data_IF_167562273236
#
_entry.id   IF_167562273236
#
_cell.length_a   1.000
_cell.length_b   1.000
_cell.length_c   1.000
_cell.angle_alpha   90.00
_cell.angle_beta   90.00
_cell.angle_gamma   90.00
#
_symmetry.space_group_name_H-M   'P 1'
#
loop_
_entity.id
_entity.type
_entity.pdbx_description
1 polymer ?
#
# COMPACT_ATOMS: atom_id res chain seq x y z
N UNK A 1 -14.38 -3.94 11.85
CA UNK A 1 -12.84 -4.34 10.76
C UNK A 1 -12.68 -3.86 9.90
N UNK A 2 -13.63 -4.22 9.03
CA UNK A 2 -14.02 -4.38 7.42
C UNK A 2 -13.94 -2.99 7.36
N UNK A 3 -14.86 -1.99 7.55
CA UNK A 3 -14.48 -0.63 6.84
C UNK A 3 -13.06 0.07 7.17
N UNK A 4 -12.70 0.08 8.00
CA UNK A 4 -11.05 0.19 8.08
C UNK A 4 -9.79 -0.16 7.73
N UNK A 5 -10.21 -1.09 6.96
CA UNK A 5 -9.48 -2.46 6.44
C UNK A 5 -9.17 -1.74 4.91
N UNK A 6 -10.55 -1.49 4.87
CA UNK A 6 -11.01 -0.82 3.09
C UNK A 6 -10.24 0.71 3.47
N UNK A 7 -10.35 1.28 3.96
CA UNK A 7 -9.83 2.89 4.52
C UNK A 7 -8.49 3.05 4.29
N UNK A 8 -7.76 1.88 5.00
CA UNK A 8 -6.43 1.67 4.88
C UNK A 8 -5.36 1.25 3.71
N UNK A 9 -6.04 0.29 3.22
CA UNK A 9 -5.94 -0.17 1.83
C UNK A 9 -6.18 1.16 0.48
N UNK A 10 -7.37 2.14 0.55
CA UNK A 10 -7.43 2.61 -0.17
C UNK A 10 -6.33 3.79 0.08
N UNK A 11 -5.75 4.20 1.14
CA UNK A 11 -5.49 5.15 1.33
C UNK A 11 -3.62 4.93 0.70
N UNK A 12 -3.10 4.01 1.06
CA UNK A 12 -1.99 3.42 -0.01
C UNK A 12 -1.88 3.28 -1.01
N UNK A 13 -3.17 2.97 -1.50
CA UNK A 13 -3.27 2.68 -3.04
C UNK A 13 -3.50 4.36 -3.83
N UNK A 14 -3.55 5.04 -2.70
CA UNK A 14 -3.97 6.90 -3.61
C UNK A 14 -2.41 7.16 -3.78
N UNK A 15 -1.77 6.91 -2.69
CA UNK A 15 -0.73 7.75 -2.27
C UNK A 15 0.42 6.97 -3.33
N UNK A 16 0.61 5.99 -3.96
CA UNK A 16 1.22 5.17 -4.29
C UNK A 16 1.18 5.63 -6.09
N UNK A 17 -0.59 5.69 -6.57
CA UNK A 17 -1.33 6.83 -7.55
C UNK A 17 -0.96 8.00 -7.89
N UNK A 18 -1.02 8.75 -6.84
CA UNK A 18 -0.29 10.24 -6.52
C UNK A 18 1.08 10.23 -7.45
N UNK A 19 1.90 9.68 -6.57
CA UNK A 19 3.63 9.16 -7.21
C UNK A 19 3.89 8.55 -8.86
N UNK A 20 2.91 8.10 -9.16
CA UNK A 20 3.44 7.49 -10.93
C UNK A 20 2.69 8.66 -11.31
N UNK A 21 1.83 9.09 -11.03
CA UNK A 21 1.32 10.46 -11.84
C UNK A 21 2.07 11.98 -12.13
N UNK A 22 2.40 11.88 -10.86
CA UNK A 22 3.94 13.25 -10.55
C UNK A 22 4.92 12.58 -11.13
N UNK A 23 5.42 11.45 -10.93
CA UNK A 23 7.03 10.54 -11.76
C UNK A 23 6.45 10.45 -13.45
N UNK A 24 5.45 10.54 -13.29
CA UNK A 24 4.96 10.37 -15.14
C UNK A 24 5.05 12.00 -15.86
N UNK A 25 4.94 12.73 -15.26
CA UNK A 25 4.80 14.21 -15.67
C UNK A 25 6.26 14.55 -15.22
N UNK A 26 7.21 14.46 -14.38
CA UNK A 26 8.77 14.52 -14.16
C UNK A 26 9.32 14.19 -15.00
N UNK A 27 8.88 12.84 -15.66
CA UNK A 27 10.02 12.22 -16.41
C UNK A 27 9.49 12.54 -18.03
N UNK A 28 8.04 13.11 -18.12
CA UNK A 28 7.66 13.56 -19.49
C UNK A 28 8.92 13.85 -20.63
N UNK A 29 9.92 14.48 -20.49
CA UNK A 29 10.64 15.17 -21.46
C UNK A 29 11.91 14.41 -21.29
N UNK A 30 12.39 13.19 -20.70
CA UNK A 30 13.32 12.25 -21.13
C UNK A 30 12.64 11.18 -21.78
N UNK A 31 11.85 10.82 -22.32
CA UNK A 31 10.91 9.83 -23.03
C UNK A 31 11.01 8.47 -22.22
N UNK A 32 11.39 8.07 -21.04
CA UNK A 32 12.31 7.08 -20.14
C UNK A 32 11.02 6.03 -20.34
N UNK A 33 11.24 4.70 -20.39
CA UNK A 33 10.36 3.42 -20.32
C UNK A 33 9.23 3.66 -18.96
N UNK A 34 8.29 3.41 -19.51
CA UNK A 34 7.28 3.15 -17.82
C UNK A 34 7.81 2.67 -16.87
N UNK A 35 8.39 1.22 -17.02
CA UNK A 35 9.41 0.56 -16.23
C UNK A 35 9.46 1.06 -14.99
N UNK A 36 10.38 2.16 -15.97
CA UNK A 36 11.71 2.55 -14.97
C UNK A 36 11.07 3.92 -14.21
N UNK A 37 10.08 4.55 -14.67
CA UNK A 37 8.81 5.63 -13.80
C UNK A 37 8.70 4.89 -12.61
N UNK A 38 7.94 3.50 -12.98
CA UNK A 38 7.03 2.79 -11.82
C UNK A 38 8.24 2.31 -10.76
N UNK A 39 9.25 1.81 -11.60
CA UNK A 39 9.93 1.24 -10.22
C UNK A 39 11.03 2.31 -9.67
N UNK A 40 10.86 4.10 -9.91
CA UNK A 40 11.29 5.11 -9.40
C UNK A 40 10.07 5.54 -8.31
N UNK A 41 8.83 5.61 -8.84
CA UNK A 41 7.57 5.93 -7.87
C UNK A 41 7.70 4.88 -6.73
N UNK A 42 7.80 3.29 -6.85
CA UNK A 42 8.15 2.47 -6.16
C UNK A 42 8.46 2.73 -4.93
N UNK A 43 10.15 3.19 -5.35
CA UNK A 43 11.08 3.30 -4.39
C UNK A 43 10.83 4.02 -3.47
N UNK A 44 10.08 5.78 -4.20
CA UNK A 44 9.83 6.62 -3.47
C UNK A 44 8.78 6.24 -2.25
N UNK A 45 7.76 5.90 -2.51
CA UNK A 45 6.53 5.62 -1.69
C UNK A 45 6.51 4.33 -0.57
N UNK A 46 8.06 3.31 -0.88
CA UNK A 46 7.98 2.40 -0.21
C UNK A 46 8.24 2.46 1.34
N UNK A 47 9.02 3.21 1.47
CA UNK A 47 9.39 3.36 2.85
C UNK A 47 8.79 4.43 3.78
N UNK A 48 7.80 5.27 2.85
CA UNK A 48 6.52 6.13 3.80
C UNK A 48 5.07 4.97 3.75
N UNK A 49 4.87 4.00 3.11
CA UNK A 49 3.96 2.93 2.99
C UNK A 49 4.04 2.39 4.03
N UNK A 50 5.78 1.63 4.51
CA UNK A 50 5.59 1.10 5.14
C UNK A 50 5.92 1.67 6.30
N UNK A 51 6.31 2.60 6.59
CA UNK A 51 6.15 3.18 8.12
C UNK A 51 4.83 3.82 8.35
N UNK A 52 3.83 4.04 7.42
CA UNK A 52 2.38 4.32 8.01
C UNK A 52 1.95 2.80 8.30
N UNK A 53 2.06 1.83 7.35
CA UNK A 53 1.81 0.18 7.96
C UNK A 53 2.02 -0.02 9.18
N UNK A 54 3.07 0.49 9.63
CA UNK A 54 3.94 -0.28 11.11
C UNK A 54 3.47 0.37 12.01
N UNK A 55 3.08 1.79 12.09
CA UNK A 55 2.24 2.75 12.72
C UNK A 55 0.92 2.67 13.31
N UNK A 56 0.39 1.96 12.59
CA UNK A 56 -1.02 1.61 12.43
C UNK A 56 -0.99 0.17 12.89
N UNK A 57 -0.10 -0.95 12.86
CA UNK A 57 -0.18 -1.73 13.12
C UNK A 57 0.29 -2.19 14.75
N UNK A 58 1.16 -1.43 15.38
CA UNK A 58 1.69 -1.48 16.63
C UNK A 58 0.45 -0.90 17.14
N UNK A 59 -0.50 -0.18 17.43
CA UNK A 59 -1.53 0.36 18.35
C UNK A 59 -2.25 -1.17 18.79
N UNK A 60 -2.99 -1.70 17.24
CA UNK A 60 -3.71 -2.95 17.17
C UNK A 60 -2.89 -4.23 17.90
N UNK A 61 -1.50 -4.56 17.67
CA UNK A 61 -0.55 -5.45 18.58
C UNK A 61 -1.08 -5.13 19.79
N UNK A 62 -0.77 -3.80 20.44
CA UNK A 62 -0.64 -3.31 22.26
C UNK A 62 -2.26 -3.87 21.95
N UNK A 63 -3.51 -3.16 21.30
CA UNK A 63 -4.77 -3.88 21.73
C UNK A 63 -4.83 -5.13 22.26
N UNK A 64 -4.15 -6.17 21.19
CA UNK A 64 -4.24 -7.50 21.16
C UNK A 64 -3.78 -8.28 22.50
N UNK A 65 -2.08 -7.26 22.25
CA UNK A 65 -1.32 -8.09 23.52
C UNK A 65 -1.91 -7.46 24.97
N UNK A 66 -2.23 -6.42 25.14
CA UNK A 66 -2.39 -6.04 26.05
C UNK A 66 -3.99 -6.18 26.99
N UNK A 67 -5.10 -5.13 25.79
CA UNK A 67 -6.27 -5.53 26.03
C UNK A 67 -7.13 -6.77 26.35
N UNK A 68 -6.73 -7.80 25.19
CA UNK A 68 -7.14 -8.93 25.10
C UNK A 68 -6.89 -10.01 25.66
N UNK A 69 -5.00 -9.57 25.77
CA UNK A 69 -4.27 -10.92 26.83
C UNK A 69 -4.30 -10.84 28.44
N UNK A 70 -3.88 -9.43 28.51
CA UNK A 70 -3.66 -9.26 30.17
C UNK A 70 -5.38 -8.72 30.96
N UNK A 71 -5.63 -7.87 30.24
CA UNK A 71 -7.26 -7.31 30.77
C UNK A 71 -8.67 -8.18 30.48
N UNK A 72 -8.33 -9.07 29.56
CA UNK A 72 -9.09 -10.19 29.09
C UNK A 72 -10.32 -9.86 28.76
N UNK A 73 -10.52 -9.10 27.55
CA UNK A 73 -11.48 -8.71 27.06
C UNK A 73 -11.80 -9.40 25.19
N UNK A 74 -12.15 -10.49 26.11
CA UNK A 74 -12.87 -11.36 25.12
C UNK A 74 -12.95 -10.95 23.29
N UNK A 75 -14.33 -10.04 23.71
CA UNK A 75 -14.57 -9.08 22.59
C UNK A 75 -13.76 -8.17 22.15
N UNK A 76 -12.61 -7.78 22.19
CA UNK A 76 -12.26 -6.95 21.79
C UNK A 76 -10.65 -7.98 21.00
N UNK A 77 -10.65 -9.13 21.66
CA UNK A 77 -9.56 -10.26 20.94
C UNK A 77 -9.97 -10.62 19.61
N UNK A 78 -11.51 -10.74 19.30
CA UNK A 78 -11.71 -11.13 17.58
C UNK A 78 -11.85 -10.13 16.71
N UNK A 79 -12.28 -8.74 17.46
CA UNK A 79 -11.96 -7.50 16.55
C UNK A 79 -10.42 -7.10 16.30
N UNK A 80 -9.78 -7.13 17.13
CA UNK A 80 -8.05 -7.05 16.99
C UNK A 80 -7.32 -8.27 16.20
N UNK A 81 -7.98 -9.77 16.17
CA UNK A 81 -7.44 -10.47 15.51
C UNK A 81 -7.89 -10.04 13.64
N UNK A 82 -8.91 -9.77 13.76
CA UNK A 82 -9.60 -9.31 12.49
C UNK A 82 -8.98 -7.86 11.52
N UNK A 83 -8.92 -7.10 12.57
CA UNK A 83 -8.10 -5.79 12.18
C UNK A 83 -6.67 -5.98 11.58
N UNK A 84 -5.87 -6.93 12.64
CA UNK A 84 -4.57 -6.90 12.38
C UNK A 84 -4.28 -7.27 11.00
N UNK A 85 -5.17 -8.81 10.96
CA UNK A 85 -5.02 -9.86 10.04
C UNK A 85 -4.83 -8.82 8.33
N UNK A 86 -6.23 -8.32 8.52
CA UNK A 86 -6.63 -6.97 7.51
C UNK A 86 -5.77 -6.21 7.14
N UNK A 87 -4.95 -5.27 8.30
CA UNK A 87 -3.95 -4.36 7.81
C UNK A 87 -2.65 -5.05 7.29
N UNK A 88 -2.18 -6.51 7.92
CA UNK A 88 -0.44 -6.65 7.51
C UNK A 88 -1.25 -7.36 6.21
N UNK A 89 -2.26 -7.84 5.40
CA UNK A 89 -2.48 -8.37 4.03
C UNK A 89 -3.05 -7.19 3.41
N UNK A 90 -3.45 -6.34 3.72
CA UNK A 90 -3.65 -4.45 3.06
C UNK A 90 -2.65 -4.70 2.68
N UNK A 91 -1.63 -4.40 3.53
CA UNK A 91 -0.35 -3.22 2.94
C UNK A 91 0.30 -4.18 2.25
N UNK A 92 0.67 -5.29 2.53
CA UNK A 92 1.13 -6.49 1.68
C UNK A 92 0.53 -6.21 0.39
N UNK A 93 -0.58 -6.29 0.24
CA UNK A 93 -1.48 -6.54 -0.83
C UNK A 93 -1.23 -5.10 -1.60
N UNK A 94 -1.20 -3.96 -1.02
CA UNK A 94 -0.95 -2.64 -1.85
C UNK A 94 0.52 -2.36 -2.23
N UNK A 95 1.19 -2.92 -1.51
CA UNK A 95 2.65 -2.98 -2.06
C UNK A 95 3.43 -3.83 -2.75
N UNK A 96 3.18 -4.71 -2.86
CA UNK A 96 3.61 -6.00 -3.43
C UNK A 96 2.55 -6.14 -4.63
N UNK A 97 1.52 -5.74 -4.67
CA UNK A 97 0.42 -6.69 -5.82
C UNK A 97 -0.08 -5.41 -6.26
N UNK A 98 -0.54 -4.58 -5.71
CA UNK A 98 -1.00 -2.95 -6.91
C UNK A 98 0.01 -2.72 -7.52
N UNK A 99 0.96 -2.47 -7.14
CA UNK A 99 1.96 -1.81 -8.29
C UNK A 99 2.75 -2.54 -9.14
N UNK A 100 2.83 -3.82 -9.44
CA UNK A 100 3.01 -4.80 -10.35
C UNK A 100 1.89 -4.59 -11.22
N UNK A 101 0.79 -5.15 -11.36
CA UNK A 101 -0.55 -4.76 -11.42
C UNK A 101 -0.50 -3.67 -12.87
N UNK A 102 -0.37 -2.68 -11.56
CA UNK A 102 -0.24 -1.04 -12.68
C UNK A 102 0.57 -1.10 -13.79
N UNK A 103 1.74 -1.42 -13.59
CA UNK A 103 3.12 -1.48 -14.30
C UNK A 103 2.80 -2.45 -15.77
N UNK A 104 1.77 -3.83 -15.03
CA UNK A 104 1.56 -4.55 -16.29
C UNK A 104 0.35 -4.10 -17.23
N UNK A 105 -0.48 -3.42 -16.48
CA UNK A 105 -1.65 -2.31 -17.12
C UNK A 105 -1.61 -1.10 -18.10
N UNK A 106 -0.57 -0.52 -17.65
CA UNK A 106 0.23 0.75 -18.57
C UNK A 106 1.00 -0.07 -19.73
N UNK A 107 1.37 -0.74 -19.29
CA UNK A 107 2.58 -1.46 -20.51
C UNK A 107 1.43 -1.60 -21.46
N UNK A 108 0.29 -1.87 -21.68
CA UNK A 108 -0.69 -2.04 -22.46
C UNK A 108 -0.86 -0.75 -23.51
N UNK A 109 -0.80 0.17 -23.10
CA UNK A 109 -1.07 1.56 -23.48
C UNK A 109 -0.13 1.93 -24.81
N UNK A 110 -0.88 2.16 -25.87
CA UNK A 110 -0.09 2.63 -27.02
C UNK A 110 1.25 3.97 -27.28
N UNK A 111 1.14 4.91 -25.46
CA UNK A 111 1.82 5.72 -25.84
C UNK A 111 3.32 5.39 -25.23
N UNK A 112 2.82 3.89 -24.66
CA UNK A 112 4.27 3.66 -23.70
C UNK A 112 4.81 2.12 -25.02
N UNK A 113 4.26 1.59 -26.14
CA UNK A 113 4.31 0.58 -26.96
C UNK A 113 5.66 0.90 -27.94
N UNK A 114 5.74 2.18 -27.96
CA UNK A 114 7.13 2.42 -29.00
C UNK A 114 8.35 2.79 -28.14
N UNK A 115 8.29 2.78 -26.83
CA UNK A 115 9.53 2.45 -26.01
C UNK A 115 10.34 1.54 -24.86
N UNK A 116 9.40 0.68 -25.75
CA UNK A 116 9.96 -0.87 -25.29
C UNK A 116 10.96 -1.21 -26.24
#
# INVERSE_FOLDING_TARGET
AFLTILGFSLYDTIVVFDKVQENQERYKAVRMPYADIMNVSMNQVLMRSLNTSLAAILPVLSLLVLGAGILGAVTLREFALALLVGLITGSYSSIFVASPLVAMAKEREPKYKSLR
#
